data_IF_418505189809
#
_entry.id   IF_418505189809
#
_cell.length_a   1.000
_cell.length_b   1.000
_cell.length_c   1.000
_cell.angle_alpha   90.00
_cell.angle_beta   90.00
_cell.angle_gamma   90.00
#
_symmetry.space_group_name_H-M   'P 1'
#
loop_
_entity.id
_entity.type
_entity.pdbx_description
1 polymer ?
#
# COMPACT_ATOMS: atom_id res chain seq x y z
N UNK A 1 -19.48 17.71 -7.83
CA UNK A 1 -19.95 18.23 -6.72
C UNK A 1 -20.95 17.25 -5.60
N UNK A 2 -21.77 16.34 -6.83
CA UNK A 2 -22.03 15.15 -5.60
C UNK A 2 -21.34 14.28 -5.31
N UNK A 3 -20.09 14.10 -5.68
CA UNK A 3 -18.96 13.36 -5.26
C UNK A 3 -17.93 13.92 -4.29
N UNK A 4 -17.93 15.32 -4.53
CA UNK A 4 -17.68 15.92 -2.97
C UNK A 4 -18.06 15.97 -2.02
N UNK A 5 -19.26 16.19 -1.79
CA UNK A 5 -20.20 16.33 -1.09
C UNK A 5 -20.48 14.86 -0.56
N UNK A 6 -20.64 13.91 -1.05
CA UNK A 6 -20.23 11.78 -0.99
C UNK A 6 -18.61 12.07 0.06
N UNK A 7 -17.66 12.15 -0.49
CA UNK A 7 -16.25 12.24 -0.13
C UNK A 7 -15.70 12.88 1.51
N UNK A 8 -16.74 14.31 1.60
CA UNK A 8 -16.84 15.18 2.76
C UNK A 8 -17.57 13.54 3.86
N UNK A 9 -18.63 13.49 3.52
CA UNK A 9 -19.95 12.70 4.49
C UNK A 9 -18.60 11.33 4.79
N UNK A 10 -17.70 10.63 3.86
CA UNK A 10 -17.33 9.35 4.48
C UNK A 10 -16.01 10.45 5.65
N UNK A 11 -15.04 11.44 5.25
CA UNK A 11 -14.75 12.16 5.99
C UNK A 11 -15.00 12.66 7.32
N UNK A 12 -16.04 12.77 7.69
CA UNK A 12 -16.91 13.18 8.54
C UNK A 12 -17.74 11.71 9.57
N UNK A 13 -16.39 11.49 10.31
CA UNK A 13 -17.05 10.22 11.02
C UNK A 13 -18.45 9.82 11.40
N UNK A 14 -18.64 8.80 10.92
CA UNK A 14 -20.04 7.96 11.56
C UNK A 14 -19.30 7.08 13.06
N UNK A 15 -20.11 6.87 13.36
CA UNK A 15 -20.12 6.38 15.12
C UNK A 15 -18.98 4.87 14.96
N UNK A 16 -17.62 5.26 14.89
CA UNK A 16 -16.64 4.22 14.83
C UNK A 16 -15.19 4.92 14.29
N UNK A 17 -15.31 6.12 14.91
CA UNK A 17 -13.87 7.01 15.58
C UNK A 17 -12.74 6.62 14.42
N UNK A 18 -12.51 6.78 13.76
CA UNK A 18 -10.90 7.11 12.81
C UNK A 18 -11.27 8.75 12.70
N UNK A 19 -10.84 9.74 13.52
CA UNK A 19 -11.09 11.01 13.23
C UNK A 19 -10.48 11.30 12.15
N UNK A 20 -11.09 11.73 11.44
CA UNK A 20 -10.21 12.29 9.80
C UNK A 20 -9.06 13.18 9.77
N UNK A 21 -8.45 13.21 10.50
CA UNK A 21 -7.03 13.95 10.69
C UNK A 21 -6.01 13.01 10.01
N UNK A 22 -6.49 11.98 9.55
CA UNK A 22 -5.29 11.06 8.53
C UNK A 22 -5.97 11.53 7.00
N UNK A 23 -7.42 11.87 6.73
CA UNK A 23 -8.13 12.25 5.61
C UNK A 23 -7.87 13.41 4.69
N UNK A 24 -7.10 14.43 5.66
CA UNK A 24 -7.00 16.10 5.22
C UNK A 24 -5.54 16.26 4.48
N UNK A 25 -4.58 15.06 3.99
CA UNK A 25 -3.47 15.13 3.77
C UNK A 25 -3.24 14.00 2.64
N UNK A 26 -4.45 13.33 1.70
CA UNK A 26 -4.52 12.32 1.05
C UNK A 26 -3.53 12.45 -0.15
N UNK A 27 -2.05 12.95 -0.50
CA UNK A 27 -1.76 12.93 -1.79
C UNK A 27 -2.32 14.21 -2.57
N UNK A 28 -1.64 14.55 -3.93
CA UNK A 28 -2.17 14.81 -5.34
C UNK A 28 -3.04 14.06 -5.82
N UNK A 29 -4.36 14.64 -6.25
CA UNK A 29 -5.42 14.10 -7.51
C UNK A 29 -3.74 13.45 -8.55
N UNK A 30 -4.18 12.29 -9.24
CA UNK A 30 -3.71 12.42 -10.34
C UNK A 30 -3.59 12.99 -11.30
N UNK A 31 -2.81 13.58 -11.63
CA UNK A 31 -3.01 14.19 -13.25
C UNK A 31 -3.59 13.56 -14.62
N UNK A 32 -4.09 14.52 -15.14
CA UNK A 32 -4.81 14.13 -16.62
C UNK A 32 -4.14 13.16 -17.46
N UNK A 33 -3.13 13.35 -17.35
CA UNK A 33 -1.67 12.46 -18.22
C UNK A 33 -1.26 10.67 -17.56
N UNK A 34 -1.13 11.11 -16.26
CA UNK A 34 -1.47 9.93 -15.56
C UNK A 34 -2.82 8.96 -16.01
N UNK A 35 -4.01 9.34 -16.06
CA UNK A 35 -4.88 9.09 -16.30
C UNK A 35 -5.30 8.31 -17.89
N UNK A 36 -4.34 8.89 -18.77
CA UNK A 36 -4.34 8.99 -20.62
C UNK A 36 -3.76 7.85 -20.79
N UNK A 37 -2.33 7.80 -19.62
CA UNK A 37 -1.54 6.89 -20.24
C UNK A 37 -2.03 5.15 -19.41
N UNK A 38 -2.86 5.63 -18.55
CA UNK A 38 -3.54 3.82 -17.43
C UNK A 38 -4.86 3.66 -18.69
N UNK A 39 -5.35 4.65 -19.06
CA UNK A 39 -6.33 4.88 -19.91
C UNK A 39 -5.99 3.76 -21.15
N UNK A 40 -4.98 4.17 -21.68
CA UNK A 40 -4.03 3.05 -22.91
C UNK A 40 -3.68 1.83 -22.79
N UNK A 41 -4.24 0.94 -21.42
CA UNK A 41 -3.51 0.06 -20.71
C UNK A 41 -4.80 -0.61 -21.06
N UNK A 42 -4.93 -1.74 -21.51
CA UNK A 42 -6.09 -2.53 -21.95
C UNK A 42 -7.08 -3.37 -20.73
N UNK A 43 -6.92 -2.41 -19.95
CA UNK A 43 -8.19 -2.84 -18.68
C UNK A 43 -8.83 -2.09 -18.01
N UNK A 44 -10.58 -2.22 -18.29
CA UNK A 44 -11.57 -0.83 -17.89
C UNK A 44 -11.48 -1.27 -16.61
N UNK A 45 -10.74 -1.63 -15.62
CA UNK A 45 -10.55 -1.81 -14.39
C UNK A 45 -10.24 -0.05 -13.30
N UNK A 46 -9.76 0.96 -13.77
CA UNK A 46 -9.49 2.28 -13.45
C UNK A 46 -10.60 3.10 -14.13
N UNK A 47 -11.80 3.40 -13.39
CA UNK A 47 -12.26 4.21 -13.39
C UNK A 47 -12.22 5.56 -14.16
N UNK A 48 -11.90 5.54 -15.52
CA UNK A 48 -11.63 6.81 -16.48
C UNK A 48 -12.20 8.11 -16.12
N UNK A 49 -13.56 8.25 -15.47
CA UNK A 49 -14.42 9.23 -15.21
C UNK A 49 -14.23 9.23 -13.60
N UNK A 50 -13.86 8.55 -12.75
CA UNK A 50 -13.39 8.90 -11.44
C UNK A 50 -12.59 9.65 -11.36
N UNK A 51 -12.32 10.72 -11.07
CA UNK A 51 -10.59 10.85 -10.63
C UNK A 51 -10.89 10.97 -9.01
N UNK A 52 -10.56 9.83 -8.74
CA UNK A 52 -11.03 9.73 -7.16
C UNK A 52 -9.23 9.35 -6.88
N UNK A 53 -8.49 8.49 -7.65
CA UNK A 53 -7.23 8.84 -7.46
C UNK A 53 -6.33 9.34 -7.43
N UNK A 54 -5.83 8.82 -6.30
CA UNK A 54 -4.46 10.02 -5.66
C UNK A 54 -3.29 9.58 -5.92
N UNK A 55 -2.10 10.20 -5.56
CA UNK A 55 -0.42 9.57 -5.91
C UNK A 55 -0.19 10.70 -4.81
N UNK A 56 1.18 10.38 -4.85
CA UNK A 56 2.47 11.21 -3.58
C UNK A 56 3.85 10.09 -4.49
N UNK A 57 4.15 11.83 -4.93
CA UNK A 57 5.56 11.75 -5.59
C UNK A 57 5.66 10.90 -7.10
N UNK A 58 4.32 11.68 -7.43
CA UNK A 58 3.77 10.99 -9.16
C UNK A 58 4.44 11.46 -10.52
N UNK A 59 5.56 12.11 -10.31
CA UNK A 59 6.02 12.33 -11.52
C UNK A 59 7.24 11.26 -12.10
N UNK A 60 8.13 10.84 -10.96
CA UNK A 60 9.12 9.82 -11.24
C UNK A 60 8.35 8.52 -12.11
N UNK A 61 6.79 8.20 -11.34
CA UNK A 61 5.98 7.22 -12.12
C UNK A 61 5.93 7.44 -13.41
N UNK A 62 4.90 8.71 -13.29
CA UNK A 62 4.35 9.28 -14.75
C UNK A 62 5.48 8.80 -16.21
N UNK A 63 6.93 9.56 -15.41
CA UNK A 63 8.30 9.44 -16.30
C UNK A 63 8.49 8.07 -17.00
N UNK A 64 8.56 6.93 -16.01
CA UNK A 64 9.06 5.81 -16.35
C UNK A 64 7.53 4.94 -17.43
N UNK A 65 6.15 5.37 -16.70
CA UNK A 65 5.25 4.92 -17.50
C UNK A 65 5.48 5.18 -19.15
N UNK A 66 5.57 6.54 -19.40
CA UNK A 66 5.90 7.43 -20.47
C UNK A 66 7.32 6.74 -21.62
N UNK A 67 8.08 6.85 -20.68
CA UNK A 67 9.56 6.06 -20.85
C UNK A 67 9.12 4.63 -21.38
N UNK A 68 8.50 3.95 -21.05
CA UNK A 68 8.25 2.57 -20.80
C UNK A 68 9.91 1.64 -20.08
N UNK A 69 9.78 2.64 -19.13
CA UNK A 69 10.84 2.11 -18.09
C UNK A 69 10.34 1.15 -17.24
N UNK A 70 11.21 0.08 -16.64
CA UNK A 70 10.86 -1.35 -16.18
C UNK A 70 10.33 -0.89 -14.56
N UNK A 71 9.21 -0.96 -14.16
CA UNK A 71 8.72 -0.57 -13.02
C UNK A 71 7.88 -2.05 -12.40
N UNK A 72 8.54 -1.51 -10.45
CA UNK A 72 8.04 -2.62 -9.80
C UNK A 72 6.79 -2.18 -8.90
N UNK A 73 5.83 -2.58 -8.80
CA UNK A 73 5.05 -2.73 -7.93
C UNK A 73 5.11 -3.08 -6.44
N UNK A 74 4.99 -2.15 -5.19
CA UNK A 74 5.59 -3.04 -3.92
C UNK A 74 3.68 -2.55 -3.54
N UNK A 75 3.14 -3.90 -3.20
CA UNK A 75 1.73 -4.07 -2.44
C UNK A 75 1.45 -5.57 -1.91
N UNK A 76 1.46 -5.08 -0.71
CA UNK A 76 1.20 -6.75 0.01
C UNK A 76 0.28 -6.54 0.59
N UNK A 77 0.27 -7.32 2.05
CA UNK A 77 -1.10 -7.26 2.86
C UNK A 77 -0.30 -7.61 4.18
N UNK A 78 -1.62 -7.49 5.30
CA UNK A 78 -1.19 -8.25 6.24
C UNK A 78 -1.85 -9.25 6.88
N UNK A 79 -1.63 -10.25 7.19
CA UNK A 79 -1.78 -11.68 7.68
C UNK A 79 -2.95 -11.95 9.23
N UNK A 80 -3.35 -10.75 9.08
CA UNK A 80 -4.30 -10.94 10.07
C UNK A 80 -6.13 -11.05 10.19
N UNK A 81 -6.32 -11.73 9.01
CA UNK A 81 -8.14 -12.15 8.64
C UNK A 81 -8.51 -12.31 7.51
N UNK A 82 -9.31 -12.94 7.31
CA UNK A 82 -10.01 -13.11 5.59
C UNK A 82 -9.76 -12.05 5.04
N UNK A 83 -9.32 -12.34 3.83
CA UNK A 83 -9.65 -11.57 2.53
C UNK A 83 -11.57 -10.98 2.54
N UNK A 84 -11.36 -9.49 1.76
CA UNK A 84 -12.84 -9.21 1.95
C UNK A 84 -12.77 -8.41 0.98
N UNK A 85 -13.75 -7.66 0.06
CA UNK A 85 -14.38 -7.27 -1.11
C UNK A 85 -13.16 -5.96 -1.39
N UNK A 86 -13.34 -5.23 -0.22
CA UNK A 86 -12.09 -4.10 -0.44
C UNK A 86 -10.88 -3.97 -0.30
N UNK A 87 -10.11 -5.25 -0.69
CA UNK A 87 -9.12 -5.98 -1.09
C UNK A 87 -8.84 -6.04 -2.51
N UNK A 88 -10.18 -6.31 -2.85
CA UNK A 88 -10.13 -6.96 -4.18
C UNK A 88 -9.80 -5.94 -5.37
N UNK A 89 -10.11 -4.10 -5.21
CA UNK A 89 -9.61 -3.24 -6.14
C UNK A 89 -7.85 -3.09 -5.78
N UNK A 90 -7.16 -3.23 -4.72
CA UNK A 90 -6.07 -3.35 -4.59
C UNK A 90 -5.09 -4.64 -5.36
N UNK A 91 -5.68 -5.65 -5.26
CA UNK A 91 -5.28 -6.64 -6.01
C UNK A 91 -5.40 -6.77 -7.59
N UNK A 92 -6.57 -6.52 -7.80
CA UNK A 92 -6.76 -5.86 -9.08
C UNK A 92 -6.26 -5.28 -10.35
N UNK A 93 -6.09 -4.11 -9.08
CA UNK A 93 -5.19 -3.01 -9.41
C UNK A 93 -3.53 -3.47 -9.77
N UNK A 94 -2.95 -4.33 -9.08
CA UNK A 94 -1.36 -4.94 -9.07
C UNK A 94 -1.53 -5.95 -10.39
N UNK A 95 -2.88 -6.91 -10.60
CA UNK A 95 -2.94 -7.49 -11.73
C UNK A 95 -3.21 -6.75 -13.05
N UNK A 96 -3.86 -5.42 -13.08
CA UNK A 96 -3.49 -4.78 -14.23
C UNK A 96 -2.58 -4.34 -15.05
N UNK A 97 -1.67 -4.25 -13.76
CA UNK A 97 -0.16 -3.43 -14.04
C UNK A 97 0.54 -4.64 -14.20
N UNK A 98 0.24 -5.93 -13.65
CA UNK A 98 0.92 -7.10 -14.29
C UNK A 98 0.82 -7.64 -15.76
N UNK A 99 -0.59 -7.48 -16.33
CA UNK A 99 -0.93 -7.20 -17.08
C UNK A 99 -0.21 -6.65 -18.82
N UNK A 100 0.42 -5.60 -18.35
CA UNK A 100 1.44 -4.65 -19.05
C UNK A 100 2.58 -4.57 -17.98
N UNK A 101 3.25 -5.86 -18.24
CA UNK A 101 4.94 -5.87 -17.94
C UNK A 101 5.57 -5.58 -16.66
N UNK A 102 4.89 -4.81 -15.83
CA UNK A 102 4.98 -4.29 -14.48
C UNK A 102 4.83 -5.78 -13.15
N UNK A 103 5.97 -5.86 -13.19
CA UNK A 103 6.50 -6.77 -11.93
C UNK A 103 6.06 -6.47 -10.60
N UNK A 104 5.98 -7.32 -9.80
CA UNK A 104 5.01 -7.14 -8.20
C UNK A 104 6.08 -7.77 -7.12
N UNK A 105 6.61 -6.81 -6.44
CA UNK A 105 7.09 -7.63 -4.74
C UNK A 105 6.06 -7.42 -3.77
N UNK A 106 5.42 -8.46 -3.18
CA UNK A 106 4.66 -8.32 -2.22
C UNK A 106 4.62 -8.97 -1.03
N UNK A 107 4.92 -8.01 0.17
CA UNK A 107 5.64 -8.17 1.49
C UNK A 107 4.25 -8.57 1.93
N UNK A 108 4.38 -9.91 2.98
CA UNK A 108 3.71 -10.43 3.87
C UNK A 108 3.92 -9.71 5.38
N UNK A 109 3.21 -8.64 6.00
CA UNK A 109 3.28 -7.83 7.25
C UNK A 109 3.03 -8.98 8.17
N UNK A 110 4.13 -10.00 8.24
CA UNK A 110 3.97 -11.14 9.59
C UNK A 110 4.63 -10.15 10.35
N UNK A 111 5.63 -9.47 10.74
CA UNK A 111 5.98 -8.98 12.19
C UNK A 111 4.80 -8.19 12.62
N UNK A 112 4.50 -7.43 11.60
CA UNK A 112 3.36 -6.39 12.05
C UNK A 112 1.66 -7.31 12.77
N UNK A 113 1.64 -8.46 12.28
CA UNK A 113 0.48 -9.49 12.40
C UNK A 113 0.47 -9.85 13.93
N UNK A 114 2.10 -10.14 14.12
CA UNK A 114 2.16 -10.25 15.30
C UNK A 114 2.35 -9.51 16.25
N UNK A 115 2.46 -8.18 16.06
CA UNK A 115 2.60 -7.66 17.00
C UNK A 115 1.15 -6.96 17.08
N UNK A 116 0.61 -6.76 16.34
CA UNK A 116 -1.01 -6.11 16.55
C UNK A 116 -2.23 -7.33 17.12
N UNK A 117 -2.08 -8.20 16.74
CA UNK A 117 -3.37 -9.58 16.11
C UNK A 117 -2.63 -10.88 17.78
N UNK A 118 -0.92 -10.73 18.09
CA UNK A 118 -0.85 -11.74 18.97
C UNK A 118 -1.21 -13.15 18.39
N UNK A 119 -1.31 -13.09 17.24
CA UNK A 119 -1.58 -14.51 16.68
C UNK A 119 -0.51 -15.37 16.53
N UNK A 120 -0.81 -16.68 16.98
CA UNK A 120 0.37 -17.79 16.92
C UNK A 120 1.08 -17.72 15.60
N UNK A 121 2.11 -18.57 15.39
CA UNK A 121 2.78 -18.77 14.06
C UNK A 121 1.58 -19.47 12.92
N UNK A 122 1.28 -20.58 13.61
CA UNK A 122 -0.05 -21.22 13.06
C UNK A 122 -0.94 -20.55 12.15
N UNK A 123 -1.69 -19.55 12.95
CA UNK A 123 -2.71 -18.73 13.05
C UNK A 123 -2.33 -17.72 11.56
N UNK A 124 -1.69 -17.22 11.55
CA UNK A 124 -0.83 -16.17 10.59
C UNK A 124 -0.27 -16.19 9.41
N UNK A 125 0.09 -17.58 9.39
CA UNK A 125 0.44 -19.03 8.30
C UNK A 125 -0.63 -19.07 7.16
N UNK A 126 -1.94 -19.48 8.32
CA UNK A 126 -3.05 -20.14 7.69
C UNK A 126 -3.46 -18.53 6.60
N UNK A 127 -3.62 -17.34 7.50
CA UNK A 127 -3.95 -16.18 6.79
C UNK A 127 -3.51 -16.04 5.88
N UNK A 128 -2.03 -16.29 6.01
CA UNK A 128 -1.34 -16.14 4.22
C UNK A 128 -1.38 -16.78 3.53
N UNK A 129 -1.80 -18.24 3.55
CA UNK A 129 -2.12 -19.33 2.81
C UNK A 129 -3.35 -18.87 1.92
N UNK A 130 -4.67 -18.35 2.70
CA UNK A 130 -5.84 -17.86 2.71
C UNK A 130 -5.74 -16.58 1.64
N UNK A 131 -5.03 -15.61 2.20
CA UNK A 131 -5.16 -14.02 1.39
C UNK A 131 -4.20 -14.42 -0.18
N UNK A 132 -3.26 -15.17 0.00
CA UNK A 132 -2.45 -15.60 -0.98
C UNK A 132 -3.55 -16.54 -2.24
N UNK A 133 -4.31 -16.93 -2.17
CA UNK A 133 -5.47 -18.03 -2.63
C UNK A 133 -6.13 -16.64 -3.35
N UNK A 134 -7.07 -15.84 -2.20
CA UNK A 134 -7.47 -14.74 -2.28
C UNK A 134 -6.98 -13.55 -3.63
N UNK A 135 -5.96 -13.63 -3.57
CA UNK A 135 -5.37 -12.67 -4.20
C UNK A 135 -4.49 -13.10 -5.75
N UNK A 136 -4.54 -14.93 -5.87
CA UNK A 136 -4.48 -15.28 -7.04
C UNK A 136 -5.70 -15.45 -8.04
N UNK A 137 -6.83 -15.77 -7.00
CA UNK A 137 -8.24 -15.28 -7.75
C UNK A 137 -8.41 -14.22 -7.87
N UNK A 138 -7.93 -12.88 -7.62
CA UNK A 138 -8.13 -11.98 -8.14
C UNK A 138 -7.65 -11.22 -9.51
N UNK A 139 -6.86 -12.26 -9.72
CA UNK A 139 -6.05 -12.20 -11.28
C UNK A 139 -4.77 -11.63 -11.00
N UNK A 140 -4.07 -11.61 -9.73
CA UNK A 140 -2.63 -11.62 -9.60
C UNK A 140 -1.89 -12.83 -10.20
N UNK A 141 -0.77 -12.65 -11.09
CA UNK A 141 0.46 -13.33 -11.65
C UNK A 141 0.71 -13.85 -9.73
N UNK A 142 0.69 -14.66 -9.64
CA UNK A 142 1.42 -15.01 -8.07
C UNK A 142 3.24 -15.43 -8.45
N UNK A 143 3.24 -16.82 -9.94
CA UNK A 143 4.48 -16.65 -10.49
C UNK A 143 5.39 -15.80 -11.24
N UNK A 144 4.83 -14.37 -11.44
CA UNK A 144 5.32 -13.27 -11.87
C UNK A 144 5.41 -12.12 -10.56
N UNK A 145 5.75 -13.06 -8.87
CA UNK A 145 5.35 -11.61 -7.73
C UNK A 145 6.26 -12.55 -7.05
N UNK A 146 7.30 -11.48 -6.68
CA UNK A 146 8.03 -11.55 -5.09
C UNK A 146 7.67 -11.40 -3.99
N UNK A 147 6.85 -12.71 -3.91
CA UNK A 147 6.17 -12.81 -2.51
C UNK A 147 7.21 -13.00 -1.61
N UNK A 148 7.24 -12.43 -0.36
CA UNK A 148 8.08 -12.96 1.21
C UNK A 148 7.60 -12.36 2.19
N UNK A 149 8.04 -13.32 3.01
CA UNK A 149 7.51 -12.47 4.90
C UNK A 149 8.42 -11.80 4.72
N UNK A 150 8.16 -10.99 5.54
CA UNK A 150 8.66 -9.40 5.94
C UNK A 150 10.15 -9.89 6.68
N UNK A 151 9.77 -11.07 7.62
CA UNK A 151 10.69 -11.46 8.63
C UNK A 151 12.09 -12.33 7.85
N UNK A 152 11.92 -12.81 7.25
CA UNK A 152 12.77 -13.69 6.33
C UNK A 152 13.71 -12.68 5.45
N UNK A 153 13.14 -11.60 5.25
CA UNK A 153 13.13 -10.99 3.85
C UNK A 153 14.47 -9.93 4.49
N UNK A 154 15.29 -10.25 4.90
CA UNK A 154 16.89 -9.35 5.62
C UNK A 154 16.99 -8.01 5.20
N UNK A 155 16.70 -7.84 3.58
CA UNK A 155 17.06 -6.79 2.78
C UNK A 155 16.37 -5.78 3.37
N UNK A 156 15.29 -5.66 3.94
CA UNK A 156 13.47 -5.09 3.99
C UNK A 156 14.45 -4.42 5.56
N UNK A 157 14.84 -5.26 6.69
CA UNK A 157 15.41 -5.06 7.15
C UNK A 157 16.46 -3.87 7.35
N UNK A 158 18.17 -4.48 6.67
CA UNK A 158 18.67 -3.84 6.16
C UNK A 158 18.53 -1.77 5.60
N UNK A 159 17.57 -1.90 4.66
CA UNK A 159 16.74 -1.03 4.19
C UNK A 159 16.63 0.11 5.08
N UNK A 160 15.64 -0.10 6.28
CA UNK A 160 14.54 0.08 7.04
C UNK A 160 15.90 0.84 8.06
N UNK A 161 16.92 0.10 8.82
CA UNK A 161 17.60 0.45 9.24
C UNK A 161 18.68 2.06 8.44
N UNK A 162 18.69 1.28 7.33
CA UNK A 162 19.34 2.83 6.60
C UNK A 162 18.32 3.80 6.11
N UNK A 163 17.15 3.58 6.51
CA UNK A 163 16.04 5.07 6.27
C UNK A 163 15.69 5.50 7.56
N UNK A 164 15.79 4.88 8.59
CA UNK A 164 16.15 4.94 9.74
C UNK A 164 16.83 6.00 10.49
N UNK A 165 17.83 6.30 9.86
CA UNK A 165 18.72 7.28 9.98
C UNK A 165 18.35 8.83 9.29
N UNK A 166 17.53 8.88 8.84
CA UNK A 166 16.39 10.29 8.40
C UNK A 166 15.60 10.53 9.73
N UNK A 167 14.87 9.33 10.36
CA UNK A 167 14.28 9.86 11.59
C UNK A 167 13.96 11.17 12.15
N UNK A 168 13.64 11.15 12.65
CA UNK A 168 13.33 12.72 13.69
C UNK A 168 12.19 12.37 14.81
N UNK A 169 12.07 12.48 15.65
CA UNK A 169 10.90 12.77 16.65
C UNK A 169 9.45 13.31 15.64
N UNK A 170 9.65 14.59 15.41
CA UNK A 170 8.31 15.29 14.81
C UNK A 170 8.19 14.50 13.97
N UNK A 171 8.51 13.97 12.45
CA UNK A 171 8.49 13.35 11.50
C UNK A 171 7.04 12.19 11.47
N UNK A 172 6.97 10.92 12.70
CA UNK A 172 6.01 10.57 12.78
C UNK A 172 5.00 11.21 13.53
N UNK A 173 5.47 12.02 13.90
CA UNK A 173 4.03 13.48 15.07
C UNK A 173 3.49 13.83 13.97
N UNK A 174 4.38 14.33 13.28
CA UNK A 174 3.65 15.31 12.19
C UNK A 174 2.70 14.31 10.91
N UNK A 175 2.79 13.22 10.32
CA UNK A 175 2.55 11.84 9.97
C UNK A 175 1.17 11.77 11.11
N UNK A 176 1.37 11.15 11.51
CA UNK A 176 0.16 10.24 12.33
C UNK A 176 -0.28 10.53 13.80
N UNK A 177 0.30 11.53 14.34
CA UNK A 177 0.03 12.66 15.43
C UNK A 177 0.36 12.05 17.07
N UNK A 178 0.52 13.56 17.65
CA UNK A 178 1.17 12.91 19.01
C UNK A 178 0.49 11.87 19.69
N UNK A 179 -0.75 11.76 19.50
CA UNK A 179 -1.84 10.68 20.48
C UNK A 179 -1.04 9.44 20.28
N UNK A 180 -1.23 9.27 18.93
CA UNK A 180 -0.75 7.80 17.89
C UNK A 180 0.60 7.14 18.26
N UNK A 181 1.76 8.36 18.66
CA UNK A 181 3.08 8.03 19.07
C UNK A 181 3.10 7.57 20.42
N UNK A 182 2.29 8.06 21.21
CA UNK A 182 2.20 7.76 22.72
C UNK A 182 1.91 6.34 22.92
N UNK A 183 0.56 6.28 22.54
CA UNK A 183 -0.14 5.29 22.56
C UNK A 183 0.35 4.16 21.84
N UNK A 184 1.02 4.46 20.67
CA UNK A 184 1.63 2.88 20.24
C UNK A 184 3.00 3.24 19.70
N UNK A 185 3.52 3.57 20.04
CA UNK A 185 4.77 3.47 19.60
C UNK A 185 5.47 2.54 19.01
N UNK A 186 5.18 0.90 18.77
CA UNK A 186 6.11 0.15 18.00
C UNK A 186 5.02 0.36 16.63
N UNK A 187 4.11 0.53 16.45
CA UNK A 187 3.60 1.10 14.77
C UNK A 187 4.32 1.76 14.33
N UNK A 188 5.57 2.61 14.91
CA UNK A 188 6.69 3.34 14.08
C UNK A 188 7.75 2.45 14.10
N UNK A 189 7.94 1.36 14.83
CA UNK A 189 8.93 -0.04 13.93
C UNK A 189 8.54 -0.58 12.34
N UNK A 190 6.86 -1.21 12.51
CA UNK A 190 6.00 -1.43 12.03
C UNK A 190 5.89 -0.44 10.14
N UNK A 191 5.90 0.76 10.65
CA UNK A 191 6.10 2.06 9.58
C UNK A 191 7.61 2.10 9.32
N UNK A 192 8.60 1.86 10.01
CA UNK A 192 10.23 2.16 8.77
C UNK A 192 10.14 0.76 8.24
N UNK A 193 9.83 -0.28 8.67
CA UNK A 193 9.51 -1.66 8.07
C UNK A 193 9.34 -1.41 6.46
N UNK A 194 7.79 -0.69 6.82
CA UNK A 194 7.35 -0.79 5.46
C UNK A 194 7.97 0.06 4.43
N UNK A 195 8.62 1.03 4.99
CA UNK A 195 9.35 1.91 4.03
C UNK A 195 10.71 0.93 3.49
N UNK A 196 10.82 -0.13 3.96
CA UNK A 196 11.62 -0.78 3.64
C UNK A 196 11.10 -2.07 2.20
N UNK A 197 10.43 -2.14 2.57
CA UNK A 197 9.27 -3.22 1.92
C UNK A 197 9.07 -2.25 0.46
N UNK A 198 8.84 -0.79 0.55
CA UNK A 198 8.21 -0.22 -0.52
C UNK A 198 9.74 0.18 -0.96
N UNK A 199 11.21 0.73 -0.73
CA UNK A 199 12.00 0.58 -1.74
C UNK A 199 13.07 -0.99 -1.91
N UNK A 200 12.18 -1.30 -1.50
CA UNK A 200 13.33 -3.22 -2.16
C UNK A 200 13.18 -3.34 -3.77
N UNK A 201 12.12 -2.79 -4.19
CA UNK A 201 12.34 -3.41 -5.17
C UNK A 201 13.06 -2.30 -6.14
N UNK A 202 13.69 -2.01 -5.80
CA UNK A 202 14.77 -0.56 -6.33
C UNK A 202 16.15 -1.22 -5.83
N UNK A 203 16.24 -2.24 -5.08
CA UNK A 203 17.75 -3.15 -4.75
C UNK A 203 18.68 -3.58 -5.69
N UNK A 204 19.88 -3.15 -6.16
CA UNK A 204 20.74 -3.50 -6.92
C UNK A 204 20.52 -4.97 -7.22
N UNK A 205 19.87 -5.72 -6.68
CA UNK A 205 19.75 -7.10 -6.66
C UNK A 205 18.59 -7.91 -7.49
N UNK A 206 17.70 -6.96 -7.60
CA UNK A 206 16.48 -6.93 -8.54
C UNK A 206 16.24 -5.46 -9.93
N UNK A 207 17.59 -4.90 -10.08
CA UNK A 207 17.69 -4.64 -11.42
C UNK A 207 17.49 -2.78 -11.36
N UNK A 208 17.64 -2.06 -10.19
CA UNK A 208 17.29 -0.81 -9.80
C UNK A 208 16.46 0.09 -10.57
N UNK A 209 15.03 -0.55 -10.47
CA UNK A 209 13.95 -0.40 -11.56
C UNK A 209 13.10 0.96 -10.20
N UNK A 210 12.48 2.01 -10.95
CA UNK A 210 11.70 2.70 -10.10
C UNK A 210 10.56 1.88 -9.22
N UNK A 211 10.23 2.05 -8.41
CA UNK A 211 9.26 1.67 -7.44
C UNK A 211 7.75 2.35 -6.98
N UNK A 212 6.62 1.79 -7.30
CA UNK A 212 5.74 2.47 -6.46
C UNK A 212 5.13 1.53 -6.10
N UNK A 213 4.10 1.88 -4.51
CA UNK A 213 3.12 1.60 -3.69
C UNK A 213 1.88 1.84 -4.52
N UNK A 214 1.03 0.17 -4.41
CA UNK A 214 -0.10 0.40 -4.90
C UNK A 214 -1.18 0.01 -3.50
N UNK A 215 -2.37 0.89 -2.74
CA UNK A 215 -2.62 0.54 -1.55
C UNK A 215 -3.78 1.71 -1.79
N UNK A 216 -4.70 1.33 -0.35
CA UNK A 216 -5.87 2.33 -0.43
C UNK A 216 -5.32 3.44 -0.16
N UNK A 217 -6.42 4.36 0.20
CA UNK A 217 -5.84 5.95 0.38
C UNK A 217 -5.41 5.95 2.12
N UNK A 218 -6.27 5.10 3.28
CA UNK A 218 -5.64 4.94 4.43
C UNK A 218 -4.34 4.53 4.26
N UNK A 219 -3.41 4.32 3.45
CA UNK A 219 -2.02 4.06 3.52
C UNK A 219 -0.90 5.47 3.23
N UNK A 220 -2.22 6.88 3.12
CA UNK A 220 -1.05 7.93 3.11
C UNK A 220 -0.03 8.41 4.00
N UNK A 221 -0.24 8.14 4.87
CA UNK A 221 0.74 8.44 6.17
C UNK A 221 2.06 7.63 5.64
N UNK A 222 1.85 6.44 5.45
CA UNK A 222 3.04 5.30 5.24
C UNK A 222 3.57 5.46 3.90
N UNK A 223 3.05 5.80 2.87
CA UNK A 223 3.44 6.95 1.98
C UNK A 223 4.49 7.93 2.14
N UNK A 224 3.85 9.15 3.09
CA UNK A 224 4.19 10.29 3.30
C UNK A 224 5.75 9.98 4.11
N UNK A 225 5.85 8.87 5.00
CA UNK A 225 6.88 8.51 5.68
C UNK A 225 8.06 8.10 4.57
N UNK A 226 7.36 7.12 3.85
CA UNK A 226 8.59 6.54 2.85
C UNK A 226 9.19 7.48 1.66
N UNK A 227 8.42 8.58 1.24
CA UNK A 227 9.45 9.65 0.52
C UNK A 227 10.00 10.52 1.23
N UNK A 228 9.58 10.84 2.96
CA UNK A 228 10.35 11.80 3.57
C UNK A 228 11.74 11.10 4.16
N UNK A 229 11.54 9.54 4.38
CA UNK A 229 12.67 8.93 4.71
C UNK A 229 13.78 8.62 3.60
N UNK A 230 13.01 8.29 2.61
CA UNK A 230 14.10 8.39 1.36
C UNK A 230 14.73 9.30 0.86
N UNK A 231 14.11 10.72 1.03
CA UNK A 231 14.68 12.03 0.34
C UNK A 231 15.67 12.06 1.62
N UNK A 232 15.34 12.28 2.72
CA UNK A 232 16.12 12.17 3.67
C UNK A 232 17.91 11.11 3.77
N UNK A 233 17.20 9.92 3.22
CA UNK A 233 18.17 8.85 3.14
C UNK A 233 19.07 8.43 1.79
N UNK A 234 18.88 9.63 0.82
CA UNK A 234 18.76 8.93 -0.57
C UNK A 234 20.40 8.77 -0.59
N UNK A 235 21.16 9.73 -0.21
CA UNK A 235 22.96 9.43 -0.27
C UNK A 235 23.48 8.08 0.00
N UNK A 236 22.72 7.06 1.34
CA UNK A 236 23.09 6.05 1.75
C UNK A 236 22.38 5.23 1.10
N UNK A 237 21.26 5.43 0.38
CA UNK A 237 20.42 4.21 -0.05
C UNK A 237 21.36 3.80 -1.46
N UNK A 238 21.80 5.01 -2.31
CA UNK A 238 22.54 4.85 -3.31
C UNK A 238 23.53 3.57 -3.25
N UNK A 239 24.25 3.04 -1.99
CA UNK A 239 25.06 1.86 -1.71
C UNK A 239 24.39 0.99 -1.71
N UNK A 240 23.02 0.84 -1.97
CA UNK A 240 21.99 -0.32 -2.33
C UNK A 240 21.58 -0.49 -3.40
N UNK A 241 21.69 0.64 -4.40
CA UNK A 241 21.17 0.69 -5.58
C UNK A 241 20.07 1.98 -6.41
N UNK A 242 19.64 2.26 -4.69
CA UNK A 242 18.11 3.13 -4.93
C UNK A 242 18.41 4.51 -5.37
N UNK A 243 18.61 5.12 -6.67
CA UNK A 243 18.74 6.14 -6.71
C UNK A 243 16.80 6.53 -7.18
N UNK A 244 16.28 6.46 -6.84
CA UNK A 244 15.15 7.22 -7.04
C UNK A 244 14.00 7.12 -5.70
N UNK A 245 13.35 8.53 -5.71
CA UNK A 245 12.30 8.23 -4.28
C UNK A 245 10.73 7.85 -5.10
N UNK A 246 10.65 6.74 -4.17
CA UNK A 246 9.71 5.41 -4.81
C UNK A 246 7.98 6.53 -4.81
N UNK A 247 7.28 6.26 -5.59
CA UNK A 247 5.57 6.72 -5.85
C UNK A 247 4.65 6.23 -5.13
N UNK A 248 3.87 6.76 -4.58
CA UNK A 248 2.16 6.13 -4.12
C UNK A 248 1.28 6.67 -4.96
N UNK A 249 0.24 5.16 -5.12
CA UNK A 249 -0.55 5.65 -6.55
C UNK A 249 -1.83 4.73 -4.99
N UNK A 250 -2.89 5.52 -5.09
CA UNK A 250 -3.90 5.25 -4.23
C UNK A 250 -5.38 4.90 -4.93
N UNK A 251 -6.07 3.86 -4.75
CA UNK A 251 -6.81 3.79 -5.29
C UNK A 251 -8.55 4.16 -3.72
N UNK A 252 -9.33 4.49 -4.61
CA UNK A 252 -10.56 4.90 -3.75
C UNK A 252 -10.49 3.64 -2.20
N UNK A 253 -11.52 3.86 -1.41
CA UNK A 253 -12.07 2.56 -0.63
C UNK A 253 -13.49 2.62 -1.11
N UNK A 254 -13.66 1.18 -1.53
CA UNK A 254 -14.68 0.51 -1.59
C UNK A 254 -15.80 0.85 0.09
N UNK A 255 -16.99 1.29 -0.49
CA UNK A 255 -17.67 1.58 0.98
C UNK A 255 -18.34 0.09 0.74
N UNK A 256 -18.55 -0.45 2.35
CA UNK A 256 -19.01 -1.38 2.95
C UNK A 256 -20.41 -1.96 3.16
N UNK A 257 -21.17 -2.85 3.62
CA UNK A 257 -22.58 -2.79 3.93
C UNK A 257 -22.70 -1.39 4.77
N UNK A 258 -21.84 -1.30 5.76
CA UNK A 258 -22.54 -0.05 6.27
C UNK A 258 -20.89 0.63 6.78
N UNK A 259 -20.66 1.31 6.00
CA UNK A 259 -18.98 2.41 6.04
C UNK A 259 -18.24 2.06 5.71
N UNK A 260 -16.93 1.97 5.91
CA UNK A 260 -16.01 1.42 5.24
C UNK A 260 -16.01 -0.29 5.46
N UNK A 261 -15.66 -1.18 4.28
CA UNK A 261 -15.15 -2.16 4.59
C UNK A 261 -14.00 -2.69 5.50
N UNK A 262 -14.22 -3.49 6.13
CA UNK A 262 -13.24 -3.94 7.64
C UNK A 262 -13.08 -5.08 8.02
N UNK A 263 -11.99 -6.27 7.97
CA UNK A 263 -11.73 -7.43 7.76
C UNK A 263 -12.02 -7.35 9.92
N UNK A 264 -11.86 -6.44 10.87
CA UNK A 264 -11.94 -6.44 12.19
C UNK A 264 -13.27 -5.73 12.50
N UNK A 265 -14.63 -5.68 10.99
CA UNK A 265 -15.92 -5.25 11.42
C UNK A 265 -16.72 -6.31 10.37
N UNK A 266 -16.72 -7.68 10.80
CA UNK A 266 -17.54 -8.84 9.80
C UNK A 266 -18.57 -7.89 9.49
N UNK A 267 -19.65 -7.30 10.12
CA UNK A 267 -20.60 -6.54 9.74
C UNK A 267 -20.87 -5.88 8.67
N UNK A 268 -19.20 -4.87 8.18
CA UNK A 268 -19.49 -4.09 7.28
C UNK A 268 -19.08 -4.64 5.47
N UNK A 269 -19.00 -5.94 5.56
CA UNK A 269 -18.40 -6.47 4.60
C UNK A 269 -18.69 -7.58 3.95
N UNK A 270 -18.03 -8.04 2.66
CA UNK A 270 -18.45 -9.21 1.94
C UNK A 270 -16.95 -10.10 2.06
N UNK A 271 -16.83 -10.96 2.72
CA UNK A 271 -15.85 -11.86 2.64
C UNK A 271 -15.58 -12.77 0.79
N UNK A 272 -13.91 -12.80 0.35
CA UNK A 272 -14.52 -13.52 -0.73
C UNK A 272 -14.79 -14.95 -0.15
N UNK A 273 -14.90 -16.40 -0.79
CA UNK A 273 -15.08 -17.38 -0.41
C UNK A 273 -16.24 -17.82 0.32
N UNK A 274 -17.22 -16.69 0.87
CA UNK A 274 -18.51 -16.13 1.46
C UNK A 274 -19.17 -17.19 0.35
N UNK A 275 -19.80 -18.60 1.38
CA UNK A 275 -21.19 -18.88 0.40
C UNK A 275 -22.16 -18.18 0.44
N UNK A 276 -23.64 -18.48 -0.21
CA UNK A 276 -24.78 -17.97 -0.45
C UNK A 276 -25.62 -17.63 1.26
N UNK A 277 -25.19 -18.59 1.60
CA UNK A 277 -26.17 -18.77 3.24
C UNK A 277 -24.78 -18.12 4.66
N UNK A 278 -23.90 -16.90 3.94
CA UNK A 278 -23.06 -16.17 5.16
C UNK A 278 -23.28 -14.77 4.88
#
# INVERSE_FOLDING_TARGET
KRYEVAYKEISTGGPGGYESTYLTSEGDPACDELYEILGSFSGKLLPSENRSIRQRNGNPLLNALKEKNSLWIASGFKPSGAYHFGHTLVSSTVAFFQKNEVQAFMPIADIEADMDKKLSREEYLYWVADNLLDWGASGVNLDATHVYLQSEERRVNDLAYVVARGLTFDLPVDIYGMKKMIEDFPFLFAGVTQVGDIILPQHKAFGNYHSFMVSGQDQDGHAKMTVKLSERSLENLKNYGIQTIPSAFYIPHIRGIIGKASSSKPETTIYLGSGPDK
#
